data_IF_930740155828
#
_entry.id   IF_930740155828
#
_cell.length_a   1.000
_cell.length_b   1.000
_cell.length_c   1.000
_cell.angle_alpha   90.00
_cell.angle_beta   90.00
_cell.angle_gamma   90.00
#
_symmetry.space_group_name_H-M   'P 1'
#
loop_
_entity.id
_entity.type
_entity.pdbx_description
1 polymer ?
#
# COMPACT_ATOMS: atom_id res chain seq x y z
N UNK A 1 34.62 12.12 -16.13
CA UNK A 1 34.12 11.12 -15.17
C UNK A 1 32.29 11.74 -14.73
N UNK A 2 31.61 13.32 -15.17
CA UNK A 2 30.41 13.63 -14.27
C UNK A 2 29.81 13.17 -14.90
N UNK A 3 29.60 12.90 -16.30
CA UNK A 3 28.12 12.91 -16.85
C UNK A 3 27.56 10.83 -16.47
N UNK A 4 28.80 10.09 -16.44
CA UNK A 4 28.01 8.55 -16.06
C UNK A 4 27.25 8.49 -14.79
N UNK A 5 27.48 9.40 -13.64
CA UNK A 5 26.51 8.89 -12.90
C UNK A 5 25.18 9.70 -12.80
N UNK A 6 24.86 10.87 -13.69
CA UNK A 6 23.49 11.63 -14.17
C UNK A 6 22.75 10.54 -14.59
N UNK A 7 23.10 9.50 -15.51
CA UNK A 7 22.47 8.98 -16.36
C UNK A 7 21.56 7.30 -15.83
N UNK A 8 22.70 6.93 -14.24
CA UNK A 8 22.08 6.03 -13.88
C UNK A 8 20.48 6.13 -12.71
N UNK A 9 21.22 7.77 -12.27
CA UNK A 9 19.61 8.48 -11.74
C UNK A 9 18.84 8.92 -12.28
N UNK A 10 18.85 8.93 -13.70
CA UNK A 10 17.36 9.53 -14.99
C UNK A 10 16.83 8.03 -15.44
N UNK A 11 17.56 6.69 -14.85
CA UNK A 11 16.93 5.62 -15.57
C UNK A 11 16.17 5.29 -13.91
N UNK A 12 16.28 5.39 -12.99
CA UNK A 12 15.33 4.64 -11.76
C UNK A 12 14.56 5.70 -11.53
N UNK A 13 13.93 6.91 -12.07
CA UNK A 13 13.18 7.65 -11.79
C UNK A 13 11.96 7.16 -12.63
N UNK A 14 11.99 6.55 -14.08
CA UNK A 14 11.37 6.03 -14.96
C UNK A 14 10.91 4.59 -14.73
N UNK A 15 11.44 3.76 -14.08
CA UNK A 15 11.06 2.88 -13.52
C UNK A 15 9.58 3.12 -12.42
N UNK A 16 9.38 4.18 -11.53
CA UNK A 16 8.12 4.36 -10.40
C UNK A 16 7.25 4.88 -11.43
N UNK A 17 7.28 5.03 -12.77
CA UNK A 17 6.29 5.59 -13.43
C UNK A 17 6.06 5.51 -14.09
N UNK A 18 5.82 3.53 -14.35
CA UNK A 18 5.62 2.47 -15.01
C UNK A 18 4.27 2.13 -15.16
N UNK A 19 3.33 2.55 -15.65
CA UNK A 19 2.27 1.43 -16.25
C UNK A 19 1.41 0.67 -15.51
N UNK A 20 0.22 1.89 -14.86
CA UNK A 20 -1.39 1.62 -14.71
C UNK A 20 -1.80 1.06 -15.75
N UNK A 21 -1.96 -0.29 -15.72
CA UNK A 21 -2.84 -1.35 -16.65
C UNK A 21 -4.30 -0.81 -15.85
N UNK A 22 -5.44 -0.98 -17.09
CA UNK A 22 -6.88 -0.77 -16.69
C UNK A 22 -7.17 -1.96 -16.02
N UNK A 23 -7.85 -2.10 -14.69
CA UNK A 23 -8.74 -3.11 -14.48
C UNK A 23 -9.65 -3.50 -14.90
N UNK A 24 -10.74 -4.31 -15.49
CA UNK A 24 -11.47 -4.56 -15.91
C UNK A 24 -13.16 -4.58 -14.94
N UNK A 25 -13.45 -3.31 -15.14
CA UNK A 25 -14.79 -3.43 -14.15
C UNK A 25 -15.55 -4.65 -13.61
N UNK A 26 -15.35 -5.51 -12.82
CA UNK A 26 -16.15 -6.72 -12.56
C UNK A 26 -17.56 -5.85 -11.96
N UNK A 27 -19.01 -5.89 -12.54
CA UNK A 27 -19.51 -5.72 -11.71
C UNK A 27 -20.34 -6.33 -10.56
N UNK A 28 -20.45 -5.90 -9.35
CA UNK A 28 -21.02 -6.94 -7.87
C UNK A 28 -22.43 -7.17 -8.60
N UNK A 29 -22.70 -8.42 -8.87
CA UNK A 29 -23.94 -9.19 -8.43
C UNK A 29 -24.11 -9.79 -6.59
N UNK A 30 -24.75 -8.89 -6.47
CA UNK A 30 -25.42 -9.78 -4.91
C UNK A 30 -24.31 -10.68 -4.21
N UNK A 31 -23.43 -9.89 -3.19
CA UNK A 31 -23.30 -10.91 -2.19
C UNK A 31 -23.48 -10.75 -0.82
N UNK A 32 -24.40 -11.68 -0.09
CA UNK A 32 -25.61 -11.78 0.87
C UNK A 32 -24.24 -10.99 2.59
N UNK A 33 -25.14 -10.75 3.48
CA UNK A 33 -24.64 -10.64 3.88
C UNK A 33 -23.36 -10.18 5.04
N UNK A 34 -22.56 -9.41 4.49
CA UNK A 34 -20.72 -9.32 5.21
C UNK A 34 -20.97 -9.54 6.78
N UNK A 35 -20.73 -10.79 7.17
CA UNK A 35 -20.02 -10.40 8.18
C UNK A 35 -19.17 -9.46 8.41
N UNK A 36 -19.13 -8.43 9.07
CA UNK A 36 -18.51 -7.19 9.53
C UNK A 36 -17.02 -8.17 10.14
N UNK A 37 -15.95 -8.38 9.82
CA UNK A 37 -15.12 -8.84 10.38
C UNK A 37 -14.28 -7.50 11.08
N UNK A 38 -14.80 -6.95 12.20
CA UNK A 38 -14.04 -6.12 12.47
C UNK A 38 -13.03 -6.11 12.47
N UNK A 39 -11.33 -5.02 12.01
CA UNK A 39 -10.50 -4.78 12.20
C UNK A 39 -10.49 -4.87 13.40
N UNK A 40 -9.60 -5.24 14.16
CA UNK A 40 -8.86 -5.41 15.91
C UNK A 40 -7.43 -5.56 15.55
N UNK A 41 -6.15 -5.09 16.47
CA UNK A 41 -4.96 -5.34 17.34
C UNK A 41 -4.32 -4.12 17.31
N UNK A 42 -3.51 -4.30 18.15
CA UNK A 42 -2.91 -2.90 18.69
C UNK A 42 -1.02 -3.49 18.33
N UNK A 43 -0.55 -2.19 17.38
CA UNK A 43 1.33 -2.71 16.82
C UNK A 43 1.88 -1.49 17.60
N UNK A 44 3.41 -1.94 17.57
CA UNK A 44 3.97 -0.96 17.73
C UNK A 44 4.88 -0.59 16.46
N UNK A 45 5.02 1.14 16.34
CA UNK A 45 5.42 1.45 15.25
C UNK A 45 7.37 0.94 15.07
N UNK A 46 8.41 1.29 14.60
CA UNK A 46 9.54 1.37 15.23
C UNK A 46 10.20 2.44 15.39
N UNK A 47 9.60 3.47 15.57
CA UNK A 47 9.67 5.11 16.22
C UNK A 47 8.97 4.70 17.68
N UNK A 48 8.52 3.42 18.48
CA UNK A 48 7.69 3.16 19.18
C UNK A 48 6.49 3.86 19.98
N UNK A 49 5.93 4.31 18.47
CA UNK A 49 4.10 5.04 18.75
C UNK A 49 3.47 3.50 18.26
N UNK A 50 2.37 4.04 19.43
CA UNK A 50 1.05 2.93 19.16
C UNK A 50 0.18 2.97 17.97
N UNK A 51 -0.37 1.75 17.42
CA UNK A 51 -0.84 2.34 15.80
C UNK A 51 -2.39 1.33 16.51
N UNK A 52 -3.16 1.13 17.05
CA UNK A 52 -4.80 0.86 16.92
C UNK A 52 -5.32 0.48 15.66
N UNK A 53 -5.37 -0.32 15.39
CA UNK A 53 -6.21 -0.69 13.59
C UNK A 53 -7.98 -0.19 14.23
N UNK A 54 -8.43 -0.11 15.14
CA UNK A 54 -9.90 0.01 16.15
C UNK A 54 -10.44 1.80 15.41
N UNK A 55 -8.99 2.26 15.36
CA UNK A 55 -9.32 3.72 15.51
C UNK A 55 -9.35 3.97 14.15
N UNK A 56 -9.46 3.13 13.03
CA UNK A 56 -9.29 3.70 11.63
C UNK A 56 -10.70 3.39 11.33
N UNK A 57 -11.64 2.77 11.91
CA UNK A 57 -12.83 2.60 11.81
C UNK A 57 -13.68 3.63 10.85
N UNK A 58 -13.96 3.00 9.21
CA UNK A 58 -14.69 3.32 8.05
C UNK A 58 -13.45 4.64 7.18
N UNK A 59 -12.35 4.02 7.54
CA UNK A 59 -11.02 4.56 6.78
C UNK A 59 -10.79 3.72 6.23
N UNK A 60 -10.35 3.92 4.64
CA UNK A 60 -9.86 3.16 3.82
C UNK A 60 -8.20 2.89 3.81
N UNK A 61 -8.06 1.99 4.19
CA UNK A 61 -6.62 1.63 4.79
C UNK A 61 -5.39 0.45 3.75
N UNK A 62 -4.57 1.12 3.20
CA UNK A 62 -3.31 0.27 1.96
C UNK A 62 -2.55 -0.15 3.96
N UNK A 63 -2.51 -1.20 3.77
CA UNK A 63 -0.97 -1.76 4.34
C UNK A 63 -0.14 -2.90 3.55
N UNK A 64 0.85 -2.33 3.34
CA UNK A 64 2.13 -2.79 2.83
C UNK A 64 2.96 -3.56 3.95
N UNK A 65 2.81 -5.20 3.77
CA UNK A 65 4.13 -6.20 4.33
C UNK A 65 5.03 -6.33 3.52
N UNK A 66 6.10 -5.66 3.71
CA UNK A 66 7.48 -5.73 3.46
C UNK A 66 8.72 -6.12 4.23
N UNK A 67 10.08 -6.42 3.90
CA UNK A 67 11.04 -6.68 4.60
C UNK A 67 12.28 -6.77 3.84
N UNK A 68 13.15 -6.33 4.90
CA UNK A 68 14.87 -5.88 4.61
C UNK A 68 15.37 -7.36 3.75
N UNK A 69 15.10 -8.25 3.65
CA UNK A 69 16.09 -9.47 3.28
C UNK A 69 16.40 -9.75 1.90
#
# INVERSE_FOLDING_TARGET
MKATRLIIALSLLFAACGASAEEAVVSPAAAGASVEKKLTGEFSTVTGETVDLASYRNSDLVVWFWAPW
#
